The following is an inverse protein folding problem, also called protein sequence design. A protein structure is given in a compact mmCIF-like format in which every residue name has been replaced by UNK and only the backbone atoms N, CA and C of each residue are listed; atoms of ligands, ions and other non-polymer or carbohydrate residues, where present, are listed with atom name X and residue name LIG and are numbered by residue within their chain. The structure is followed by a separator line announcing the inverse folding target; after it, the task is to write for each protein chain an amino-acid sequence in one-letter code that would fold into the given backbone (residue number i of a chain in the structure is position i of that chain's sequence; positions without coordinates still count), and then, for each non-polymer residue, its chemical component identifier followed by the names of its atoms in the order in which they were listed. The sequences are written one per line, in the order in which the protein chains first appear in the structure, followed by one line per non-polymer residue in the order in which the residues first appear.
data_IF_625616044890
#
_entry.id   IF_625616044890
#
_cell.length_a   1.000
_cell.length_b   1.000
_cell.length_c   1.000
_cell.angle_alpha   90.00
_cell.angle_beta   90.00
_cell.angle_gamma   90.00
#
_symmetry.space_group_name_H-M   'P 1'
#
loop_
_entity.id
_entity.type
_entity.pdbx_description
1 polymer ?
#
# COMPACT_ATOMS: atom_id res chain seq x y z
N UNK A 1 13.05 33.27 -25.43
CA UNK A 1 11.41 33.51 -24.76
C UNK A 1 11.37 32.06 -24.59
N UNK A 2 11.45 31.05 -23.66
CA UNK A 2 11.10 29.64 -23.48
C UNK A 2 10.02 29.17 -23.91
N UNK A 3 10.85 27.90 -24.63
CA UNK A 3 9.42 27.04 -25.59
C UNK A 3 9.17 26.23 -24.01
N UNK A 4 7.81 26.08 -24.40
CA UNK A 4 6.61 25.60 -23.14
C UNK A 4 6.77 24.07 -24.01
N UNK A 5 7.47 23.15 -23.27
CA UNK A 5 7.59 21.55 -23.30
C UNK A 5 5.75 21.50 -22.76
N UNK A 6 5.03 20.65 -23.72
CA UNK A 6 3.86 19.61 -23.35
C UNK A 6 4.27 18.35 -22.67
N UNK A 7 4.51 17.98 -21.22
CA UNK A 7 4.30 16.60 -21.03
C UNK A 7 2.88 15.75 -21.17
N UNK A 8 3.37 14.60 -22.03
CA UNK A 8 2.72 13.95 -22.57
C UNK A 8 1.53 13.30 -21.74
N UNK A 9 0.82 13.27 -21.25
CA UNK A 9 -0.15 12.46 -20.66
C UNK A 9 -0.28 11.32 -20.72
N UNK A 10 0.46 10.15 -20.30
CA UNK A 10 1.05 8.63 -20.68
C UNK A 10 -0.57 8.23 -19.70
N UNK A 11 -1.22 7.85 -20.36
CA UNK A 11 -2.80 7.37 -19.52
C UNK A 11 -1.84 5.49 -19.23
N UNK A 12 -1.78 5.33 -18.16
CA UNK A 12 -1.63 4.08 -17.38
C UNK A 12 -2.85 4.32 -16.46
N UNK A 13 -3.56 3.28 -16.99
CA UNK A 13 -5.30 2.75 -16.14
C UNK A 13 -4.85 3.04 -15.08
N UNK A 14 -5.20 3.53 -14.24
CA UNK A 14 -5.21 2.96 -12.95
C UNK A 14 -6.30 2.37 -12.53
N UNK A 15 -6.21 1.19 -12.57
CA UNK A 15 -7.29 0.16 -12.04
C UNK A 15 -6.81 0.88 -10.23
N UNK A 16 -7.61 1.40 -10.27
CA UNK A 16 -8.17 1.49 -8.84
C UNK A 16 -8.52 0.17 -7.88
N UNK A 17 -7.12 0.00 -7.30
CA UNK A 17 -7.15 -1.36 -6.44
C UNK A 17 -7.87 -0.83 -5.34
N UNK A 18 -9.33 -1.25 -5.24
CA UNK A 18 -10.19 -0.69 -4.23
C UNK A 18 -9.44 -1.08 -2.91
N UNK A 19 -9.23 -0.36 -2.58
CA UNK A 19 -8.27 -0.53 -1.07
C UNK A 19 -9.35 -1.25 -0.05
N UNK A 20 -9.52 -2.60 -0.10
CA UNK A 20 -10.84 -2.94 0.73
C UNK A 20 -9.99 -2.82 2.08
N UNK A 21 -11.11 -2.00 2.58
CA UNK A 21 -11.04 -1.22 4.19
C UNK A 21 -10.89 -2.68 4.98
N UNK A 22 -9.50 -2.61 5.75
CA UNK A 22 -9.16 -3.54 6.02
C UNK A 22 -9.44 -3.34 7.82
N UNK A 23 -10.79 -3.76 7.95
CA UNK A 23 -11.06 -3.63 9.36
C UNK A 23 -10.03 -4.01 10.85
N UNK A 24 -9.26 -5.16 10.22
CA UNK A 24 -8.14 -5.21 11.27
C UNK A 24 -6.74 -5.43 10.78
N UNK A 25 -5.77 -4.62 11.73
CA UNK A 25 -4.53 -4.54 11.49
C UNK A 25 -3.84 -5.79 11.95
N UNK A 26 -2.70 -6.77 11.21
CA UNK A 26 -2.14 -7.87 11.48
C UNK A 26 -1.59 -7.46 13.21
N UNK A 27 -1.47 -8.17 13.87
CA UNK A 27 -0.65 -8.92 14.81
C UNK A 27 0.69 -7.51 14.88
N UNK A 28 1.19 -8.05 14.41
CA UNK A 28 2.42 -6.69 14.47
C UNK A 28 2.39 -5.66 14.07
N UNK A 29 1.08 -5.01 13.08
CA UNK A 29 1.18 -3.34 13.44
C UNK A 29 0.12 -3.29 14.27
N UNK A 30 -0.97 -4.04 15.01
CA UNK A 30 -1.69 -3.71 15.84
C UNK A 30 -0.39 -3.50 17.62
N UNK A 31 0.27 -4.34 17.72
CA UNK A 31 1.12 -4.13 19.10
C UNK A 31 2.39 -3.09 18.80
N UNK A 32 2.29 -2.81 17.54
CA UNK A 32 3.43 -1.61 17.28
C UNK A 32 2.87 -0.19 16.88
N UNK A 33 1.13 -0.15 17.18
CA UNK A 33 0.62 0.70 16.64
C UNK A 33 1.04 1.31 15.27
N UNK A 34 1.12 0.56 14.23
CA UNK A 34 1.33 1.02 13.20
C UNK A 34 -0.04 0.76 12.35
N UNK A 35 0.24 1.68 11.04
CA UNK A 35 -0.79 1.49 9.91
C UNK A 35 -0.41 0.93 9.30
N UNK A 36 -1.44 -0.58 9.33
CA UNK A 36 -1.37 -1.75 8.42
C UNK A 36 -2.19 -1.49 7.39
N UNK A 37 -2.12 -1.85 6.16
CA UNK A 37 -2.16 -2.01 4.58
C UNK A 37 -3.10 -2.63 4.39
N UNK A 38 -2.47 -3.92 5.14
CA UNK A 38 -3.89 -4.99 5.11
C UNK A 38 -3.72 -6.14 3.81
N UNK A 39 -2.68 -5.89 2.58
CA UNK A 39 -2.42 -6.79 2.03
C UNK A 39 -2.07 -8.10 2.39
N UNK A 40 -2.50 -8.88 2.00
CA UNK A 40 -2.57 -10.73 2.11
C UNK A 40 -2.08 -11.14 0.98
N UNK A 41 -0.66 -11.84 0.94
CA UNK A 41 -0.51 -12.67 2.35
C UNK A 41 0.09 -11.95 3.59
N UNK A 42 0.67 -11.11 3.55
CA UNK A 42 1.38 -10.41 4.35
C UNK A 42 1.62 -8.76 3.94
N UNK A 43 1.26 -8.01 4.80
CA UNK A 43 1.21 -6.67 5.02
C UNK A 43 2.42 -5.93 4.24
N UNK A 44 2.11 -4.54 3.55
CA UNK A 44 3.40 -4.14 3.48
C UNK A 44 4.95 -3.67 4.23
N UNK A 45 4.44 -3.46 5.36
CA UNK A 45 4.98 -2.87 6.96
C UNK A 45 6.10 -4.27 7.23
N UNK A 46 5.04 -5.26 6.79
CA UNK A 46 5.34 -7.16 7.33
C UNK A 46 6.65 -7.63 6.13
N UNK A 47 6.17 -7.01 5.11
CA UNK A 47 6.42 -7.66 3.68
C UNK A 47 7.77 -7.06 3.56
N UNK A 48 8.44 -5.76 4.06
CA UNK A 48 9.53 -5.23 3.54
C UNK A 48 10.23 -5.31 4.90
N UNK A 49 10.10 -5.68 5.75
CA UNK A 49 10.80 -6.51 7.24
C UNK A 49 11.02 -7.61 7.12
N UNK A 50 10.51 -8.54 6.02
CA UNK A 50 10.61 -9.84 6.30
C UNK A 50 9.83 -10.60 7.38
N UNK A 51 8.99 -9.94 7.93
CA UNK A 51 8.42 -10.51 9.45
C UNK A 51 7.17 -11.57 9.57
N UNK A 52 6.95 -11.91 10.06
CA UNK A 52 5.69 -12.71 10.07
C UNK A 52 4.39 -11.80 10.55
N UNK A 53 3.70 -11.73 9.20
CA UNK A 53 2.42 -11.27 9.28
C UNK A 53 1.03 -11.99 9.77
N UNK A 54 0.64 -12.24 10.67
CA UNK A 54 -0.24 -12.75 11.34
C UNK A 54 -1.74 -11.80 11.35
N UNK A 55 -2.87 -12.15 10.58
CA UNK A 55 -3.90 -11.54 11.34
C UNK A 55 -4.96 -12.49 12.00
N UNK A 56 -5.22 -12.35 12.88
CA UNK A 56 -5.94 -12.88 14.13
C UNK A 56 -6.95 -12.19 14.59
#
# INVERSE_FOLDING_TARGET
RRGKRKRSDSQDERKTKVVRKIYVACDFCRGRKLRCDGTKPSCANCSTRTLKCVYK
#
